data_IF_775755527679
#
_entry.id   IF_775755527679
#
_cell.length_a   1.000
_cell.length_b   1.000
_cell.length_c   1.000
_cell.angle_alpha   90.00
_cell.angle_beta   90.00
_cell.angle_gamma   90.00
#
_symmetry.space_group_name_H-M   'P 1'
#
loop_
_entity.id
_entity.type
_entity.pdbx_description
1 polymer ?
#
# COMPACT_ATOMS: atom_id res chain seq x y z
N UNK A 1 -22.40 -40.08 -15.55
CA UNK A 1 -20.79 -40.10 -15.45
C UNK A 1 -20.01 -38.98 -15.13
N UNK A 2 -19.27 -39.04 -13.85
CA UNK A 2 -18.01 -38.21 -13.77
C UNK A 2 -17.40 -37.39 -15.06
N UNK A 3 -17.89 -35.88 -15.15
CA UNK A 3 -16.94 -35.38 -16.46
C UNK A 3 -15.67 -35.41 -15.37
N UNK A 4 -14.77 -35.76 -16.18
CA UNK A 4 -13.28 -35.60 -15.58
C UNK A 4 -13.15 -34.26 -16.80
N UNK A 5 -12.12 -33.17 -15.84
CA UNK A 5 -11.96 -31.99 -16.83
C UNK A 5 -11.33 -32.55 -17.71
N UNK A 6 -11.99 -32.05 -18.95
CA UNK A 6 -11.10 -32.30 -20.35
C UNK A 6 -9.34 -31.40 -20.33
N UNK A 7 -8.38 -32.24 -20.37
CA UNK A 7 -7.14 -31.58 -20.64
C UNK A 7 -7.29 -30.80 -21.22
N UNK A 8 -6.38 -29.75 -20.62
CA UNK A 8 -6.55 -28.81 -22.45
C UNK A 8 -5.04 -29.03 -23.00
N UNK A 9 -5.85 -28.64 -24.50
CA UNK A 9 -4.25 -29.00 -25.67
C UNK A 9 -3.31 -27.59 -25.21
N UNK A 10 -2.05 -28.25 -25.91
CA UNK A 10 -1.03 -27.37 -25.82
C UNK A 10 -1.40 -26.07 -25.97
N UNK A 11 -1.56 -25.88 -27.19
CA UNK A 11 -2.09 -24.85 -27.58
C UNK A 11 -2.68 -23.67 -26.88
N UNK A 12 -3.59 -24.03 -26.22
CA UNK A 12 -4.34 -23.47 -24.83
C UNK A 12 -3.80 -23.19 -23.77
N UNK A 13 -2.62 -24.15 -23.28
CA UNK A 13 -1.78 -23.74 -22.58
C UNK A 13 -1.10 -22.12 -22.92
N UNK A 14 -0.50 -22.78 -24.29
CA UNK A 14 0.58 -21.64 -24.73
C UNK A 14 0.12 -19.66 -24.90
N UNK A 15 -1.61 -20.22 -25.51
CA UNK A 15 -2.09 -19.04 -25.19
C UNK A 15 -2.37 -18.47 -23.90
N UNK A 16 -2.74 -19.08 -22.86
CA UNK A 16 -2.51 -18.37 -21.61
C UNK A 16 -0.96 -17.84 -20.90
N UNK A 17 -0.03 -18.59 -21.56
CA UNK A 17 1.18 -18.08 -20.88
C UNK A 17 1.08 -16.43 -21.81
N UNK A 18 0.88 -16.52 -22.94
CA UNK A 18 1.31 -15.69 -23.75
C UNK A 18 0.43 -14.14 -22.98
N UNK A 19 -0.41 -14.10 -21.93
CA UNK A 19 -1.57 -13.58 -22.02
C UNK A 19 -1.20 -13.28 -19.93
N UNK A 20 0.12 -13.55 -19.40
CA UNK A 20 0.67 -13.58 -18.17
C UNK A 20 1.47 -11.82 -18.44
N UNK A 21 1.23 -11.07 -17.61
CA UNK A 21 1.86 -9.76 -17.11
C UNK A 21 3.23 -9.84 -17.32
N UNK A 22 4.05 -9.33 -17.53
CA UNK A 22 5.51 -8.95 -17.87
C UNK A 22 5.52 -8.12 -16.59
N UNK A 23 6.36 -8.79 -15.32
CA UNK A 23 6.52 -8.07 -14.27
C UNK A 23 7.48 -6.81 -14.68
N UNK A 24 8.01 -6.65 -15.46
CA UNK A 24 8.85 -5.59 -16.23
C UNK A 24 8.02 -4.36 -16.66
N UNK A 25 6.96 -4.60 -17.15
CA UNK A 25 6.01 -3.75 -17.20
C UNK A 25 5.07 -3.26 -16.31
N UNK A 26 5.08 -2.40 -15.37
CA UNK A 26 4.49 -1.96 -14.53
C UNK A 26 4.90 -0.24 -14.18
N UNK A 27 3.66 0.40 -13.75
CA UNK A 27 3.83 1.84 -13.27
C UNK A 27 3.13 2.04 -11.87
N UNK A 28 3.44 2.52 -11.03
CA UNK A 28 3.49 2.80 -9.80
C UNK A 28 2.75 4.31 -9.66
N UNK A 29 1.95 4.59 -9.06
CA UNK A 29 0.98 6.04 -9.25
C UNK A 29 0.07 6.02 -7.77
N UNK A 30 0.34 7.21 -7.23
CA UNK A 30 -0.91 7.44 -5.88
C UNK A 30 -1.70 8.35 -6.42
N UNK A 31 -2.96 7.50 -5.93
CA UNK A 31 -4.29 7.93 -6.48
C UNK A 31 -5.19 8.14 -4.98
N UNK A 32 -5.86 9.15 -5.17
CA UNK A 32 -6.89 9.25 -3.74
C UNK A 32 -7.43 10.29 -3.82
N UNK A 33 -8.78 10.77 -3.13
CA UNK A 33 -9.28 12.02 -3.42
C UNK A 33 -9.37 12.20 -1.69
N UNK A 34 -9.32 13.90 -1.40
CA UNK A 34 -9.23 14.41 -0.38
C UNK A 34 -7.32 14.30 0.81
N UNK A 35 -7.31 13.23 0.75
CA UNK A 35 -6.01 13.06 1.80
C UNK A 35 -4.84 13.81 0.47
N UNK A 36 -4.80 13.30 -0.46
CA UNK A 36 -3.56 13.48 -1.87
C UNK A 36 -3.61 14.91 -2.09
N UNK A 37 -4.71 15.14 -1.94
CA UNK A 37 -5.17 17.24 -2.31
C UNK A 37 -4.33 17.88 -1.56
N UNK A 38 -4.56 17.42 -0.10
CA UNK A 38 -3.90 18.24 0.79
C UNK A 38 -2.41 17.90 0.65
N UNK A 39 -2.02 16.57 0.48
CA UNK A 39 -0.35 16.61 0.56
C UNK A 39 0.07 17.08 -0.87
N UNK A 40 -0.71 17.17 -1.98
CA UNK A 40 0.03 18.01 -2.93
C UNK A 40 -0.07 19.32 -2.78
N UNK A 41 -1.09 19.97 -2.26
CA UNK A 41 -1.44 21.25 -1.32
C UNK A 41 -0.33 21.82 -0.59
N UNK A 42 0.24 20.87 0.34
CA UNK A 42 1.34 20.76 1.86
C UNK A 42 2.46 20.96 0.78
N UNK A 43 2.80 20.42 -0.13
CA UNK A 43 4.08 19.93 -0.69
C UNK A 43 4.16 20.98 -1.58
N UNK A 44 3.13 21.63 -2.47
CA UNK A 44 3.56 22.69 -3.36
C UNK A 44 3.63 24.40 -2.69
N UNK A 45 3.39 23.62 -1.37
CA UNK A 45 3.74 25.37 -0.59
C UNK A 45 4.98 25.23 -0.07
N UNK A 46 5.75 23.79 -0.10
CA UNK A 46 7.56 23.53 0.26
C UNK A 46 8.49 23.68 -0.81
N UNK A 47 7.98 22.69 -1.85
CA UNK A 47 8.78 23.00 -3.17
C UNK A 47 7.99 22.50 -4.05
N UNK A 48 7.80 23.55 -5.02
CA UNK A 48 7.12 23.33 -6.37
C UNK A 48 7.90 22.37 -7.44
N UNK A 49 8.89 22.22 -7.10
CA UNK A 49 10.21 21.36 -8.06
C UNK A 49 9.43 19.90 -7.73
N UNK A 50 9.42 19.41 -6.62
CA UNK A 50 8.94 18.27 -6.11
C UNK A 50 7.13 17.82 -6.81
N UNK A 51 6.45 19.07 -6.37
CA UNK A 51 5.25 19.04 -7.15
C UNK A 51 5.08 18.66 -8.45
N UNK A 52 5.84 19.10 -9.17
CA UNK A 52 5.55 19.04 -10.76
C UNK A 52 5.99 17.19 -10.86
N UNK A 53 7.33 17.36 -10.41
CA UNK A 53 7.74 15.67 -10.51
C UNK A 53 6.71 14.44 -10.37
N UNK A 54 5.55 14.96 -9.15
CA UNK A 54 4.51 13.91 -8.61
C UNK A 54 3.68 14.00 -9.51
N UNK A 55 2.92 15.17 -10.01
CA UNK A 55 1.97 15.45 -11.26
C UNK A 55 2.71 15.04 -12.24
N UNK A 56 3.58 14.71 -12.71
CA UNK A 56 3.91 14.03 -14.13
C UNK A 56 4.16 12.75 -13.62
N UNK A 57 3.74 11.93 -13.02
CA UNK A 57 3.96 10.84 -12.32
C UNK A 57 5.35 10.21 -12.34
N UNK A 58 6.33 11.28 -13.04
CA UNK A 58 7.54 11.03 -12.88
C UNK A 58 8.03 9.84 -11.30
N UNK A 59 7.55 9.80 -10.46
CA UNK A 59 8.31 9.50 -9.62
C UNK A 59 7.23 8.43 -9.49
N UNK A 60 6.42 7.16 -10.00
CA UNK A 60 6.10 6.09 -10.33
C UNK A 60 6.59 5.71 -11.11
N UNK A 61 7.32 6.03 -12.21
CA UNK A 61 8.63 5.26 -13.12
C UNK A 61 9.64 4.94 -12.50
N UNK A 62 10.31 5.89 -11.58
CA UNK A 62 11.41 5.59 -10.87
C UNK A 62 11.26 4.26 -9.71
N UNK A 63 9.85 3.96 -9.74
CA UNK A 63 9.79 2.33 -8.95
C UNK A 63 10.41 1.34 -9.10
N UNK A 64 11.55 0.75 -8.85
CA UNK A 64 12.18 -0.65 -9.12
C UNK A 64 11.67 -1.95 -8.93
N UNK A 65 11.01 -1.61 -7.69
CA UNK A 65 10.14 -2.99 -6.81
C UNK A 65 8.88 -2.64 -6.19
N UNK A 66 8.05 -3.56 -6.34
CA UNK A 66 6.71 -2.97 -5.51
C UNK A 66 6.26 -4.67 -5.27
N UNK A 67 6.20 -4.86 -3.20
CA UNK A 67 5.43 -5.91 -2.89
C UNK A 67 4.11 -5.58 -2.82
N UNK A 68 3.08 -6.28 -3.20
CA UNK A 68 1.87 -6.73 -2.84
C UNK A 68 1.59 -6.44 -1.80
N UNK A 69 0.65 -5.89 -1.60
CA UNK A 69 -0.12 -6.37 0.47
C UNK A 69 -0.68 -8.01 0.25
N UNK A 70 0.04 -8.80 1.13
CA UNK A 70 -1.03 -10.03 1.02
C UNK A 70 -2.13 -10.06 1.90
N UNK A 71 -2.89 -10.62 2.20
CA UNK A 71 -4.15 -11.09 2.86
C UNK A 71 -4.23 -12.29 3.66
N UNK A 72 -3.99 -12.01 4.65
CA UNK A 72 -4.26 -13.32 5.21
C UNK A 72 -5.37 -13.11 6.57
N UNK A 73 -5.85 -14.38 7.00
CA UNK A 73 -7.37 -14.30 8.22
C UNK A 73 -6.54 -14.35 9.44
N UNK A 74 -6.85 -13.99 10.28
CA UNK A 74 -6.36 -14.24 11.62
C UNK A 74 -7.36 -15.23 12.07
N UNK A 75 -7.11 -16.54 12.88
CA UNK A 75 -8.12 -17.86 13.15
C UNK A 75 -8.03 -17.43 14.73
N UNK A 76 -8.65 -17.91 15.66
CA UNK A 76 -8.86 -18.31 16.86
C UNK A 76 -9.07 -19.53 16.97
N UNK A 77 -8.14 -20.11 18.09
CA UNK A 77 -8.75 -21.71 17.73
C UNK A 77 -9.86 -21.92 18.93
N UNK A 78 -10.97 -22.80 18.54
CA UNK A 78 -12.11 -22.87 19.22
C UNK A 78 -11.99 -24.19 19.87
N UNK A 79 -11.87 -24.48 21.13
CA UNK A 79 -11.58 -25.49 22.02
C UNK A 79 -12.92 -26.03 22.32
N UNK A 80 -13.62 -26.92 21.77
CA UNK A 80 -14.45 -27.26 22.38
C UNK A 80 -14.44 -27.60 23.63
N UNK A 81 -16.18 -27.77 24.33
CA UNK A 81 -16.05 -28.02 25.87
C UNK A 81 -15.78 -29.68 26.29
N UNK A 82 -16.09 -30.53 25.28
CA UNK A 82 -16.00 -31.92 25.18
C UNK A 82 -14.36 -32.08 24.09
N UNK A 83 -13.70 -33.50 24.62
CA UNK A 83 -12.29 -33.48 24.08
C UNK A 83 -12.49 -33.94 22.54
N UNK A 84 -12.86 -32.94 21.89
CA UNK A 84 -12.47 -32.83 20.07
C UNK A 84 -11.80 -32.20 19.62
N UNK A 85 -11.65 -32.60 18.06
CA UNK A 85 -10.59 -31.67 17.29
C UNK A 85 -10.85 -30.25 16.92
N UNK A 86 -9.33 -29.72 17.69
CA UNK A 86 -9.68 -27.98 17.99
C UNK A 86 -9.81 -27.82 16.41
N UNK A 87 -10.62 -26.70 16.52
CA UNK A 87 -11.06 -26.37 14.99
C UNK A 87 -10.82 -25.14 14.99
N UNK A 88 -10.01 -24.61 14.06
CA UNK A 88 -9.90 -22.94 13.42
C UNK A 88 -10.74 -22.07 12.95
N UNK A 89 -11.33 -21.07 13.68
CA UNK A 89 -12.49 -20.38 13.02
C UNK A 89 -11.47 -18.64 12.41
N UNK A 90 -11.84 -18.58 11.06
CA UNK A 90 -11.52 -17.31 10.77
C UNK A 90 -12.26 -15.79 11.34
N UNK A 91 -11.84 -14.59 11.91
CA UNK A 91 -12.54 -13.87 12.43
C UNK A 91 -12.32 -12.87 11.68
N UNK A 92 -11.20 -12.54 11.36
CA UNK A 92 -10.57 -10.95 11.10
C UNK A 92 -9.52 -11.20 9.68
N UNK A 93 -9.50 -10.49 9.18
CA UNK A 93 -8.79 -10.00 8.06
C UNK A 93 -7.28 -9.26 8.62
N UNK A 94 -5.99 -9.83 8.41
CA UNK A 94 -4.91 -9.07 8.19
C UNK A 94 -4.09 -8.72 7.06
N UNK A 95 -4.40 -7.51 7.04
CA UNK A 95 -3.20 -6.79 5.74
C UNK A 95 -1.95 -6.84 5.93
N UNK A 96 -1.07 -7.51 5.45
CA UNK A 96 0.53 -6.96 5.27
C UNK A 96 0.76 -5.46 5.29
N UNK A 97 2.52 -4.94 5.30
CA UNK A 97 3.01 -4.17 5.00
C UNK A 97 3.05 -3.95 3.29
N UNK A 98 3.01 -2.74 2.63
CA UNK A 98 3.43 -2.26 1.18
C UNK A 98 5.06 -2.16 1.13
N UNK A 99 5.43 -3.00 0.47
CA UNK A 99 6.86 -2.44 0.51
C UNK A 99 7.28 -1.65 -0.70
N UNK A 100 8.05 -0.41 -1.10
CA UNK A 100 8.60 -0.12 -2.67
C UNK A 100 9.73 0.14 -2.21
N UNK A 101 10.58 -0.19 -4.08
CA UNK A 101 11.89 0.19 -3.38
C UNK A 101 11.63 1.38 -5.14
N UNK A 102 12.25 2.64 -5.00
CA UNK A 102 12.41 3.41 -5.89
C UNK A 102 14.04 3.63 -5.82
N UNK A 103 14.09 4.17 -7.39
CA UNK A 103 15.40 4.74 -7.62
C UNK A 103 15.37 6.67 -6.98
N UNK A 104 16.33 6.42 -6.84
CA UNK A 104 16.87 7.84 -6.68
C UNK A 104 17.16 8.95 -7.60
N UNK A 105 16.69 9.95 -8.19
CA UNK A 105 17.40 11.07 -9.34
C UNK A 105 18.33 11.72 -8.71
N UNK A 106 19.47 12.16 -9.97
CA UNK A 106 20.44 13.10 -9.40
C UNK A 106 19.79 14.23 -8.78
N UNK A 107 18.29 14.41 -8.85
CA UNK A 107 18.70 15.71 -7.95
C UNK A 107 17.45 15.61 -6.23
N UNK A 108 17.52 14.18 -6.18
CA UNK A 108 17.23 13.60 -5.24
C UNK A 108 15.88 13.79 -4.76
N UNK A 109 14.81 14.46 -6.02
CA UNK A 109 13.33 14.50 -5.84
C UNK A 109 12.59 13.48 -5.15
N UNK A 110 12.66 12.36 -5.38
CA UNK A 110 12.20 11.49 -4.92
C UNK A 110 12.17 10.92 -3.58
N UNK A 111 13.30 11.78 -2.64
CA UNK A 111 14.11 11.40 -1.23
C UNK A 111 12.75 12.88 -0.58
N UNK A 112 13.32 14.11 -1.20
CA UNK A 112 12.73 14.94 -0.56
C UNK A 112 10.92 14.97 -0.83
N UNK A 113 10.34 14.47 -1.61
CA UNK A 113 9.00 13.72 -1.49
C UNK A 113 8.65 13.15 -0.50
N UNK A 114 9.15 11.94 -0.08
CA UNK A 114 9.05 10.94 0.96
C UNK A 114 9.06 11.83 2.24
N UNK A 115 10.03 12.53 2.49
CA UNK A 115 10.31 13.51 3.38
C UNK A 115 8.90 14.30 3.26
N UNK A 116 8.82 14.88 2.82
CA UNK A 116 7.62 15.99 2.61
C UNK A 116 6.66 14.93 3.19
N UNK A 117 6.20 13.94 2.68
CA UNK A 117 4.94 12.97 3.17
C UNK A 117 5.05 12.93 4.40
N UNK A 118 6.49 12.22 4.84
CA UNK A 118 6.25 12.08 6.35
C UNK A 118 5.94 13.17 7.18
N UNK A 119 6.82 14.51 6.56
CA UNK A 119 6.48 15.60 7.64
C UNK A 119 5.04 15.79 7.05
N UNK A 120 4.47 15.80 6.59
CA UNK A 120 2.92 15.90 6.32
C UNK A 120 2.28 15.19 7.31
N UNK A 121 2.66 13.57 7.24
CA UNK A 121 1.96 13.48 8.45
C UNK A 121 1.96 13.59 9.82
N UNK A 122 3.25 13.49 10.26
CA UNK A 122 3.70 13.81 11.46
C UNK A 122 3.60 15.01 11.66
N UNK A 123 3.80 16.05 11.02
CA UNK A 123 3.16 17.76 11.86
C UNK A 123 1.91 17.61 11.75
N UNK A 124 0.69 17.07 11.04
CA UNK A 124 -0.39 16.81 11.14
C UNK A 124 -1.11 18.47 10.90
N UNK A 125 -1.30 19.02 9.53
CA UNK A 125 -1.46 20.24 9.33
C UNK A 125 -3.29 20.11 9.65
N UNK A 126 -4.03 18.77 9.82
CA UNK A 126 -4.95 18.48 10.38
C UNK A 126 -5.27 17.51 11.78
N UNK A 127 -3.81 17.57 11.92
CA UNK A 127 -4.48 16.39 13.36
C UNK A 127 -4.39 17.23 14.41
N UNK A 128 -6.17 17.22 14.15
CA UNK A 128 -6.78 17.54 15.58
C UNK A 128 -6.56 16.72 16.80
N UNK A 129 -6.39 15.62 16.40
CA UNK A 129 -5.82 14.47 17.02
C UNK A 129 -4.38 15.02 18.27
N UNK A 130 -3.48 15.25 17.47
CA UNK A 130 -2.66 15.49 18.25
C UNK A 130 -2.38 16.52 19.14
N UNK A 131 -3.08 17.59 19.12
CA UNK A 131 -3.57 18.95 19.70
C UNK A 131 -4.31 18.41 21.17
N UNK A 132 -5.47 17.36 20.91
CA UNK A 132 -6.05 16.99 21.94
C UNK A 132 -5.26 16.46 23.09
N UNK A 133 -4.41 15.35 22.13
CA UNK A 133 -3.45 14.43 23.30
C UNK A 133 -2.87 15.50 24.03
N UNK A 134 -2.15 16.66 23.40
CA UNK A 134 -1.23 17.58 24.24
C UNK A 134 -1.63 17.95 25.50
N UNK A 135 -2.93 18.95 24.75
CA UNK A 135 -4.21 19.41 25.88
C UNK A 135 -4.49 18.91 27.18
N UNK A 136 -5.17 17.29 26.73
CA UNK A 136 -5.14 16.52 27.84
C UNK A 136 -3.96 16.35 28.97
N UNK A 137 -3.11 16.57 28.70
CA UNK A 137 -1.94 16.35 29.57
C UNK A 137 -1.39 17.69 30.50
N UNK A 138 -2.07 19.04 30.04
CA UNK A 138 -1.52 20.46 30.56
C UNK A 138 -2.91 20.53 31.50
N UNK A 139 -4.20 19.92 31.63
CA UNK A 139 -5.26 19.95 32.12
C UNK A 139 -5.18 18.92 33.76
N UNK A 140 -4.26 18.67 33.73
CA UNK A 140 -4.30 17.60 34.79
C UNK A 140 -2.75 17.85 36.10
N UNK A 141 -2.89 19.39 35.74
CA UNK A 141 -1.73 20.34 36.90
C UNK A 141 -2.15 20.81 37.83
#
# INVERSE_FOLDING_TARGET
MPKYPRIKKTEQIRGLFQRVATTNHYEVFFSGFGALQQLRGYISSRSPRVTNFFISRDLGLLCNSAELPATTMATAQVEGQRMGIVEKMAHSRVFTDVSFTFYVDNQYRTLEFFELWHEFIASGSNNAVSYTHLRAHETCG
#
